data_IF_333520960562
#
_entry.id   IF_333520960562
#
_cell.length_a   1.000
_cell.length_b   1.000
_cell.length_c   1.000
_cell.angle_alpha   90.00
_cell.angle_beta   90.00
_cell.angle_gamma   90.00
#
_symmetry.space_group_name_H-M   'P 1'
#
loop_
_entity.id
_entity.type
_entity.pdbx_description
1 polymer ?
#
# COMPACT_ATOMS: atom_id res chain seq x y z
N UNK A 1 -57.43 54.51 -13.45
CA UNK A 1 -56.35 54.74 -12.74
C UNK A 1 -55.83 52.88 -12.58
N UNK A 2 -55.20 52.55 -13.61
CA UNK A 2 -54.81 50.97 -13.85
C UNK A 2 -54.03 50.59 -12.68
N UNK A 3 -53.78 49.93 -11.56
CA UNK A 3 -52.72 49.11 -11.20
C UNK A 3 -52.51 47.91 -11.72
N UNK A 4 -51.04 48.29 -12.31
CA UNK A 4 -50.19 46.53 -12.34
C UNK A 4 -49.96 46.21 -11.50
N UNK A 5 -50.23 45.03 -11.09
CA UNK A 5 -49.66 43.71 -10.23
C UNK A 5 -48.64 43.06 -10.90
N UNK A 6 -47.40 43.42 -10.21
CA UNK A 6 -45.99 42.55 -10.86
C UNK A 6 -45.86 41.70 -9.93
N UNK A 7 -45.62 40.18 -10.63
CA UNK A 7 -45.63 38.84 -10.26
C UNK A 7 -44.26 38.64 -10.56
N UNK A 8 -43.29 38.65 -9.33
CA UNK A 8 -42.17 37.99 -8.70
C UNK A 8 -42.10 36.31 -9.18
N UNK A 9 -41.38 35.95 -10.15
CA UNK A 9 -41.08 34.10 -10.32
C UNK A 9 -39.90 34.27 -9.21
N UNK A 10 -40.11 33.31 -8.15
CA UNK A 10 -39.02 32.92 -7.82
C UNK A 10 -38.19 31.20 -8.45
N UNK A 11 -37.14 31.88 -8.99
CA UNK A 11 -36.59 30.26 -9.55
C UNK A 11 -35.93 29.86 -8.26
N UNK A 12 -36.34 28.05 -7.94
CA UNK A 12 -35.84 27.17 -7.22
C UNK A 12 -34.68 26.85 -8.22
N UNK A 13 -33.46 27.19 -7.76
CA UNK A 13 -32.33 26.33 -7.82
C UNK A 13 -32.13 24.98 -7.48
N UNK A 14 -32.12 23.91 -8.48
CA UNK A 14 -31.95 22.98 -8.10
C UNK A 14 -30.33 22.67 -7.85
N UNK A 15 -29.62 22.70 -6.39
CA UNK A 15 -28.20 22.20 -6.04
C UNK A 15 -28.38 20.65 -6.90
N UNK A 16 -27.71 20.37 -7.56
CA UNK A 16 -26.94 18.94 -7.65
C UNK A 16 -26.11 18.72 -7.13
N UNK A 17 -26.50 17.96 -6.27
CA UNK A 17 -24.75 17.65 -5.31
C UNK A 17 -23.55 16.55 -6.09
N UNK A 18 -23.12 17.33 -6.37
CA UNK A 18 -21.59 16.98 -6.69
C UNK A 18 -21.46 15.60 -6.03
N UNK A 19 -21.13 14.23 -6.34
CA UNK A 19 -20.47 13.48 -5.62
C UNK A 19 -19.23 13.69 -5.00
N UNK A 20 -18.77 13.98 -3.91
CA UNK A 20 -17.73 13.84 -3.24
C UNK A 20 -17.02 12.68 -3.41
N UNK A 21 -16.11 12.75 -4.33
CA UNK A 21 -14.86 11.57 -4.53
C UNK A 21 -14.32 11.93 -3.08
N UNK A 22 -14.44 11.81 -2.36
CA UNK A 22 -13.59 11.22 -1.23
C UNK A 22 -12.08 10.76 -1.73
N UNK A 23 -11.58 12.02 -1.80
CA UNK A 23 -10.33 11.89 -2.16
C UNK A 23 -9.21 11.79 -0.63
N UNK A 24 -9.83 10.79 -0.15
CA UNK A 24 -8.81 10.61 1.43
C UNK A 24 -7.34 10.42 0.90
N UNK A 25 -6.62 11.84 1.04
CA UNK A 25 -5.28 11.94 1.14
C UNK A 25 -5.05 11.28 1.90
N UNK A 26 -4.36 9.85 1.88
CA UNK A 26 -3.27 9.27 2.93
C UNK A 26 -2.58 9.99 2.95
N UNK A 27 -2.08 9.90 4.65
CA UNK A 27 -1.15 10.94 5.26
C UNK A 27 0.41 10.52 4.88
N UNK A 28 1.67 10.79 4.36
CA UNK A 28 2.52 10.95 3.86
C UNK A 28 3.41 9.52 4.88
N UNK A 29 2.67 9.16 5.61
CA UNK A 29 3.26 7.63 6.66
C UNK A 29 2.89 6.69 6.54
N UNK A 30 1.50 6.84 5.65
CA UNK A 30 0.54 5.76 5.12
C UNK A 30 0.23 5.34 4.09
N UNK A 31 1.44 5.62 2.74
CA UNK A 31 1.73 5.31 1.42
C UNK A 31 2.32 4.60 0.78
N UNK A 32 2.23 3.39 -0.04
CA UNK A 32 3.24 3.05 -0.57
C UNK A 32 3.24 3.06 -2.35
N UNK A 33 4.38 3.03 -2.65
CA UNK A 33 4.57 3.15 -4.14
C UNK A 33 5.56 2.44 -4.85
N UNK A 34 5.51 2.10 -5.68
CA UNK A 34 6.48 1.73 -6.53
C UNK A 34 6.82 2.11 -8.16
N UNK A 35 7.64 2.93 -8.47
CA UNK A 35 8.43 3.37 -9.10
C UNK A 35 9.47 2.72 -10.01
N UNK A 36 10.67 1.94 -9.02
CA UNK A 36 11.39 1.13 -9.66
C UNK A 36 12.11 0.33 -8.99
N UNK A 37 12.53 -0.26 -8.92
CA UNK A 37 13.36 -1.41 -8.07
C UNK A 37 14.37 -0.27 -6.99
N UNK A 38 14.69 1.12 -7.12
CA UNK A 38 15.94 1.73 -6.22
C UNK A 38 14.63 2.77 -5.83
N UNK A 39 13.36 2.97 -6.15
CA UNK A 39 12.65 4.04 -6.18
C UNK A 39 10.90 3.76 -5.73
N UNK A 40 11.33 3.34 -4.32
CA UNK A 40 9.74 2.43 -3.50
C UNK A 40 9.83 3.26 -2.10
N UNK A 41 7.97 2.75 -1.86
CA UNK A 41 7.94 2.40 -0.14
C UNK A 41 6.71 1.55 -0.16
N UNK A 42 6.92 0.72 0.97
CA UNK A 42 6.64 -0.12 1.70
C UNK A 42 5.80 -0.09 3.17
N UNK A 43 4.91 -0.64 3.70
CA UNK A 43 4.68 -0.30 5.20
C UNK A 43 5.42 -1.44 5.93
N UNK A 44 5.99 -1.22 7.15
CA UNK A 44 7.00 -1.81 7.69
C UNK A 44 6.45 -1.65 9.46
N UNK A 45 6.78 -2.07 10.46
CA UNK A 45 5.97 -1.99 11.55
C UNK A 45 6.73 -0.87 11.81
N UNK A 46 6.37 0.15 12.80
CA UNK A 46 6.71 1.30 13.59
C UNK A 46 7.87 2.15 13.98
N UNK A 47 7.59 0.41 14.87
CA UNK A 47 8.66 0.33 15.84
C UNK A 47 9.61 -0.79 15.69
N UNK A 48 10.74 -0.34 16.06
CA UNK A 48 11.91 -1.38 16.04
C UNK A 48 11.57 -2.90 16.78
N UNK A 49 12.42 -3.76 15.70
CA UNK A 49 12.15 -4.94 15.78
C UNK A 49 11.13 -5.64 16.55
N UNK A 50 10.08 -5.39 15.77
CA UNK A 50 8.59 -5.98 16.04
C UNK A 50 8.25 -6.75 14.94
N UNK A 51 7.41 -7.50 15.07
CA UNK A 51 7.00 -8.92 13.89
C UNK A 51 5.79 -8.08 13.56
N UNK A 52 5.99 -8.32 12.11
CA UNK A 52 5.15 -8.09 10.90
C UNK A 52 3.67 -7.96 11.28
N UNK A 53 3.36 -9.27 11.57
CA UNK A 53 1.51 -9.69 12.24
C UNK A 53 1.54 -8.73 13.47
N UNK A 54 2.31 -8.84 14.27
CA UNK A 54 1.96 -8.15 15.78
C UNK A 54 2.11 -6.72 15.88
N UNK A 55 2.61 -6.07 14.88
CA UNK A 55 2.32 -4.66 14.30
C UNK A 55 1.56 -3.96 14.15
N UNK A 56 0.12 -4.73 13.30
CA UNK A 56 -1.25 -4.89 13.12
C UNK A 56 -2.23 -4.30 13.72
N UNK A 57 -1.93 -3.22 14.33
CA UNK A 57 -3.33 -2.09 15.05
C UNK A 57 -2.95 -0.78 14.84
N UNK A 58 -3.93 -0.11 14.55
CA UNK A 58 -4.11 1.38 14.65
C UNK A 58 -2.61 2.41 14.60
N UNK A 59 -1.70 2.42 14.17
CA UNK A 59 -0.71 3.57 14.29
C UNK A 59 0.53 2.38 14.57
N UNK A 60 0.46 1.26 15.10
CA UNK A 60 1.56 0.10 15.23
C UNK A 60 2.65 -0.06 13.63
N UNK A 61 2.05 0.56 12.58
CA UNK A 61 2.86 0.84 11.05
C UNK A 61 3.24 2.15 10.51
N UNK A 62 3.99 2.11 9.61
CA UNK A 62 4.29 3.25 8.94
C UNK A 62 5.05 2.87 7.38
N UNK A 63 4.72 4.21 6.57
CA UNK A 63 5.41 3.93 5.47
C UNK A 63 6.82 4.17 5.35
N UNK A 64 7.99 3.31 5.01
CA UNK A 64 9.22 3.05 4.75
C UNK A 64 9.96 3.21 3.16
N UNK A 65 10.66 4.08 2.86
CA UNK A 65 10.71 4.20 1.72
C UNK A 65 12.45 3.60 0.95
N UNK A 66 13.17 3.03 0.19
CA UNK A 66 14.25 3.22 -0.43
C UNK A 66 14.77 4.66 -0.29
N UNK A 67 16.09 5.09 -0.38
CA UNK A 67 16.87 6.72 0.04
C UNK A 67 16.13 7.74 -0.78
N UNK A 68 15.88 6.94 -2.64
CA UNK A 68 15.16 7.90 -3.52
C UNK A 68 13.88 7.91 -3.35
N UNK A 69 13.06 7.02 -2.92
CA UNK A 69 11.50 7.13 -2.66
C UNK A 69 11.50 8.15 -1.35
N UNK A 70 12.14 8.51 -0.48
CA UNK A 70 11.48 9.43 0.42
C UNK A 70 11.54 10.85 -0.26
N UNK A 71 9.82 11.27 -0.02
CA UNK A 71 9.46 12.57 -0.50
C UNK A 71 9.08 13.57 0.72
N UNK A 72 9.08 12.77 1.87
CA UNK A 72 8.65 13.06 3.51
C UNK A 72 9.52 12.59 4.64
N UNK A 73 10.53 13.20 4.93
CA UNK A 73 11.55 12.90 5.88
C UNK A 73 11.03 13.07 7.13
N UNK A 74 10.43 13.55 7.36
CA UNK A 74 9.65 13.77 8.90
C UNK A 74 8.39 12.45 9.17
N UNK A 75 7.63 12.21 8.07
CA UNK A 75 6.79 10.93 8.49
C UNK A 75 7.31 9.37 7.68
N UNK A 76 8.12 9.61 7.14
CA UNK A 76 8.08 8.41 6.35
C UNK A 76 9.56 8.19 7.24
N UNK A 77 9.61 6.68 7.00
CA UNK A 77 11.38 5.81 7.10
C UNK A 77 12.12 5.48 6.00
N UNK A 78 13.57 5.55 6.58
CA UNK A 78 13.92 5.13 5.27
C UNK A 78 14.71 3.27 5.45
N UNK A 79 14.62 2.58 4.35
CA UNK A 79 14.73 0.90 4.27
C UNK A 79 16.58 1.14 3.65
N UNK A 80 17.53 0.63 3.95
CA UNK A 80 18.47 0.48 4.12
C UNK A 80 18.67 -0.02 2.31
N UNK A 81 19.66 1.09 1.59
CA UNK A 81 20.37 1.17 0.43
C UNK A 81 19.92 -0.12 -0.10
N UNK A 82 20.41 -1.47 0.53
CA UNK A 82 20.90 -2.69 0.07
C UNK A 82 19.50 -3.76 0.86
N UNK A 83 18.42 -3.09 1.34
CA UNK A 83 17.06 -3.81 1.93
C UNK A 83 16.86 -4.92 1.15
N UNK A 84 16.88 -4.87 -0.07
CA UNK A 84 16.74 -5.93 -1.18
C UNK A 84 18.18 -6.26 -1.38
N UNK A 85 18.26 -7.42 -1.41
CA UNK A 85 19.52 -8.59 -2.02
C UNK A 85 19.51 -8.64 -3.27
N UNK A 86 17.98 -9.00 -3.70
CA UNK A 86 17.61 -8.94 -5.00
C UNK A 86 16.09 -8.89 -5.17
N UNK A 87 15.44 -8.21 -6.44
CA UNK A 87 14.59 -7.60 -6.36
C UNK A 87 14.12 -7.97 -8.13
N UNK A 88 13.05 -8.84 -8.36
CA UNK A 88 12.35 -7.72 -9.36
C UNK A 88 11.10 -7.14 -9.93
N UNK A 89 11.00 -6.11 -10.51
CA UNK A 89 9.85 -5.67 -10.70
C UNK A 89 9.13 -5.86 -12.04
N UNK A 90 7.99 -5.76 -11.70
CA UNK A 90 7.05 -6.51 -13.19
C UNK A 90 6.09 -5.26 -13.17
N UNK A 91 5.55 -5.38 -14.60
CA UNK A 91 4.00 -4.73 -14.76
C UNK A 91 2.93 -5.02 -16.14
N UNK A 92 3.43 -6.26 -15.94
CA UNK A 92 2.63 -7.24 -16.32
C UNK A 92 0.79 -6.73 -16.45
N UNK A 93 0.19 -7.42 -17.11
CA UNK A 93 -0.93 -6.58 -17.00
C UNK A 93 -1.73 -7.53 -16.01
N UNK A 94 -2.74 -6.98 -15.26
CA UNK A 94 -3.48 -7.98 -14.41
C UNK A 94 -4.35 -8.82 -15.53
N UNK A 95 -5.04 -9.83 -14.32
CA UNK A 95 -5.66 -11.03 -14.87
C UNK A 95 -7.19 -10.46 -15.65
N UNK A 96 -7.77 -9.05 -15.65
CA UNK A 96 -8.39 -8.32 -16.57
C UNK A 96 -7.83 -7.76 -17.47
N UNK A 97 -6.49 -7.46 -17.57
CA UNK A 97 -5.87 -6.72 -18.38
C UNK A 97 -5.78 -5.25 -17.55
N UNK A 98 -6.24 -5.03 -16.20
CA UNK A 98 -5.68 -3.71 -15.52
C UNK A 98 -4.61 -3.81 -15.71
N UNK A 99 -3.85 -2.09 -14.79
CA UNK A 99 -2.47 -2.28 -14.71
C UNK A 99 -2.31 -2.93 -12.95
N UNK A 100 -1.17 -3.59 -13.15
CA UNK A 100 -0.54 -3.67 -11.77
C UNK A 100 0.81 -3.34 -11.74
N UNK A 101 1.24 -3.10 -10.68
CA UNK A 101 2.76 -3.00 -10.90
C UNK A 101 3.48 -3.86 -9.78
N UNK A 102 4.46 -4.70 -9.34
CA UNK A 102 5.25 -5.71 -8.59
C UNK A 102 6.48 -5.32 -8.26
N UNK A 103 6.60 -5.04 -6.89
CA UNK A 103 8.48 -5.81 -6.50
C UNK A 103 8.45 -7.22 -5.81
N UNK A 104 8.89 -8.33 -6.21
CA UNK A 104 9.40 -9.35 -5.82
C UNK A 104 10.79 -9.83 -5.35
N UNK A 105 11.09 -10.47 -4.04
CA UNK A 105 12.55 -10.83 -3.88
C UNK A 105 12.89 -10.98 -2.83
N UNK A 106 14.11 -11.33 -2.83
CA UNK A 106 14.84 -11.26 -1.35
C UNK A 106 14.97 -10.13 -0.84
N UNK A 107 15.07 -10.01 0.47
CA UNK A 107 14.95 -8.88 1.71
C UNK A 107 16.42 -9.60 2.83
N UNK A 108 17.01 -8.14 2.83
CA UNK A 108 18.18 -8.69 4.20
C UNK A 108 17.29 -7.75 5.38
N UNK A 109 16.73 -8.40 5.92
CA UNK A 109 15.99 -8.04 7.05
C UNK A 109 16.18 -7.81 8.33
N UNK A 110 17.92 -8.26 8.26
CA UNK A 110 19.38 -8.07 9.38
C UNK A 110 19.19 -6.49 9.35
N UNK A 111 19.25 -5.54 7.92
CA UNK A 111 19.82 -4.37 8.12
C UNK A 111 18.25 -3.05 8.16
N UNK A 112 17.30 -3.79 8.39
CA UNK A 112 16.36 -3.10 8.63
C UNK A 112 16.15 -2.73 10.25
N UNK A 113 16.30 -1.88 10.88
CA UNK A 113 15.92 -1.74 12.49
C UNK A 113 14.41 -1.60 12.88
N UNK A 114 13.54 -1.88 11.97
CA UNK A 114 12.04 -2.46 11.96
C UNK A 114 11.68 -3.57 12.23
N UNK A 115 12.51 -4.75 11.29
CA UNK A 115 12.14 -5.98 11.21
C UNK A 115 12.66 -6.81 12.38
N UNK A 116 12.38 -7.65 12.95
CA UNK A 116 12.74 -8.75 13.73
C UNK A 116 12.92 -9.98 12.13
N UNK A 117 14.49 -10.35 12.70
CA UNK A 117 14.83 -11.21 11.53
C UNK A 117 14.27 -13.00 11.41
N UNK A 118 13.33 -13.28 12.68
CA UNK A 118 13.03 -13.83 13.77
C UNK A 118 11.68 -14.40 13.06
N UNK A 119 10.95 -13.26 12.32
CA UNK A 119 9.57 -13.26 12.19
C UNK A 119 9.11 -13.60 10.93
N UNK A 120 8.21 -15.11 11.55
CA UNK A 120 7.63 -15.78 10.30
C UNK A 120 6.84 -14.53 8.93
N UNK A 121 6.38 -13.47 9.58
CA UNK A 121 5.76 -12.83 8.39
C UNK A 121 4.35 -12.19 8.72
N UNK A 122 3.48 -11.34 7.58
CA UNK A 122 2.49 -10.77 7.88
C UNK A 122 2.00 -10.13 6.72
N UNK A 123 0.66 -10.01 6.53
CA UNK A 123 0.28 -8.89 5.21
C UNK A 123 0.00 -7.55 5.58
N UNK A 124 0.46 -6.52 4.69
CA UNK A 124 -0.07 -5.48 4.86
C UNK A 124 -1.16 -4.89 3.57
N UNK A 125 -2.56 -4.43 3.51
CA UNK A 125 -3.05 -4.24 2.44
C UNK A 125 -3.75 -2.80 2.67
N UNK A 126 -4.53 -2.41 1.50
CA UNK A 126 -5.46 -1.27 1.43
C UNK A 126 -6.88 -1.73 1.67
N UNK A 127 -7.42 -2.82 1.81
CA UNK A 127 -8.93 -2.84 1.35
C UNK A 127 -9.13 -4.43 3.01
N UNK A 128 -8.84 -4.48 3.23
CA UNK A 128 -8.83 -5.68 4.43
C UNK A 128 -9.31 -4.97 5.48
N UNK A 129 -8.78 -5.93 6.85
CA UNK A 129 -9.12 -5.29 7.82
C UNK A 129 -10.56 -5.05 8.61
N UNK A 130 -10.81 -4.43 9.08
CA UNK A 130 -12.40 -4.27 9.81
C UNK A 130 -13.24 -2.95 9.10
N UNK A 131 -14.20 -3.33 8.34
CA UNK A 131 -15.18 -2.23 7.31
C UNK A 131 -14.32 -2.17 5.62
N UNK A 132 -13.28 -3.31 5.20
CA UNK A 132 -12.68 -3.07 4.39
C UNK A 132 -11.49 -1.34 4.41
N UNK A 133 -10.97 -1.23 5.19
CA UNK A 133 -10.39 0.31 5.39
C UNK A 133 -8.64 0.05 5.54
N UNK A 134 -8.71 -1.30 5.03
CA UNK A 134 -6.97 -1.83 5.22
C UNK A 134 -6.55 -1.66 6.39
N UNK A 135 -4.99 -2.41 6.36
CA UNK A 135 -4.16 -2.85 7.57
C UNK A 135 -2.99 -1.99 6.80
N UNK A 136 -2.51 -1.05 7.17
CA UNK A 136 -3.04 -0.02 8.04
C UNK A 136 -4.34 0.79 7.74
N UNK A 137 -4.89 1.12 8.51
CA UNK A 137 -6.03 2.16 7.91
C UNK A 137 -6.19 3.18 7.33
N UNK A 138 -6.92 2.94 6.07
CA UNK A 138 -6.51 4.69 5.11
C UNK A 138 -5.58 4.55 4.54
N UNK A 139 -4.72 2.98 3.81
CA UNK A 139 -3.54 3.18 3.28
C UNK A 139 -3.52 2.91 2.09
N UNK A 140 -2.65 3.52 1.27
CA UNK A 140 -3.39 3.75 -0.59
C UNK A 140 -1.86 2.97 -1.15
N UNK A 141 -1.64 2.69 -2.06
CA UNK A 141 -0.46 2.56 -3.47
C UNK A 141 -1.06 3.92 -4.07
N UNK A 142 0.08 4.58 -4.29
CA UNK A 142 -0.14 5.87 -5.06
C UNK A 142 0.00 5.29 -6.81
N UNK A 143 -1.58 5.96 -7.66
CA UNK A 143 -1.89 5.72 -8.70
C UNK A 143 -2.78 4.41 -9.00
N UNK A 144 -2.59 3.58 -7.65
CA UNK A 144 -3.21 2.39 -8.11
C UNK A 144 -4.56 2.26 -6.90
N UNK A 145 -6.10 1.39 -7.09
CA UNK A 145 -7.02 1.08 -6.63
C UNK A 145 -6.92 0.83 -5.13
N UNK A 146 -5.87 -0.50 -4.98
CA UNK A 146 -5.40 -1.41 -4.14
C UNK A 146 -3.55 -1.46 -3.67
N UNK A 147 -3.56 -1.96 -2.95
CA UNK A 147 -2.37 -2.98 -2.99
C UNK A 147 -2.50 -3.85 -1.82
N UNK A 148 -1.59 -5.17 -1.92
CA UNK A 148 -1.67 -6.54 -1.33
C UNK A 148 0.44 -6.13 -0.96
N UNK A 149 0.57 -6.16 0.11
CA UNK A 149 2.38 -6.32 0.37
C UNK A 149 2.32 -7.82 1.69
N UNK A 150 3.28 -8.68 1.66
CA UNK A 150 3.67 -9.14 2.90
C UNK A 150 5.10 -9.14 2.36
N UNK A 151 5.60 -9.24 3.73
CA UNK A 151 6.91 -8.95 4.78
C UNK A 151 7.26 -10.26 5.52
N UNK A 152 8.26 -11.18 5.05
CA UNK A 152 8.55 -12.63 5.57
C UNK A 152 9.71 -12.80 5.98
N UNK A 153 10.11 -11.64 7.69
CA UNK A 153 11.38 -11.79 7.39
C UNK A 153 12.43 -13.21 7.63
N UNK A 154 11.92 -13.92 8.18
CA UNK A 154 12.60 -15.35 8.39
C UNK A 154 12.50 -16.10 7.14
N UNK A 155 11.97 -15.99 6.30
CA UNK A 155 11.94 -16.36 4.86
C UNK A 155 13.19 -15.86 3.83
N UNK A 156 13.42 -14.66 4.45
CA UNK A 156 14.11 -13.58 3.37
C UNK A 156 13.84 -12.98 2.76
N UNK A 157 12.17 -13.22 2.56
CA UNK A 157 11.70 -12.46 1.39
C UNK A 157 10.21 -11.69 1.43
N UNK A 158 9.86 -10.45 0.55
CA UNK A 158 8.98 -10.22 0.38
C UNK A 158 8.08 -9.54 -1.04
N UNK A 159 7.18 -9.03 -0.88
CA UNK A 159 6.66 -8.76 -2.14
C UNK A 159 5.20 -7.57 -2.02
N UNK A 160 5.10 -6.86 -2.92
CA UNK A 160 4.34 -5.65 -2.92
C UNK A 160 4.02 -5.45 -4.34
N UNK A 161 2.92 -5.59 -4.25
CA UNK A 161 1.91 -5.67 -5.31
C UNK A 161 0.67 -4.44 -5.38
N UNK A 162 0.54 -3.08 -6.31
CA UNK A 162 -0.11 -2.21 -6.32
C UNK A 162 -1.11 -2.88 -7.83
N UNK A 163 -2.21 -2.74 -7.82
CA UNK A 163 -3.25 -2.96 -8.17
C UNK A 163 -4.43 -2.06 -9.10
N UNK A 164 -4.85 -2.18 -10.17
CA UNK A 164 -6.29 -1.12 -10.27
C UNK A 164 -7.34 -2.60 -10.10
N UNK A 165 -7.21 -3.50 -10.53
CA UNK A 165 -8.23 -4.43 -10.27
C UNK A 165 -8.10 -5.39 -9.01
N UNK A 166 -8.90 -5.02 -7.86
CA UNK A 166 -9.23 -6.20 -6.43
C UNK A 166 -8.47 -7.55 -6.68
N UNK A 167 -8.61 -8.20 -8.15
CA UNK A 167 -8.71 -9.25 -8.09
C UNK A 167 -7.13 -9.72 -8.65
N UNK A 168 -6.64 -8.79 -8.58
CA UNK A 168 -4.84 -8.71 -8.80
C UNK A 168 -4.77 -8.71 -7.58
N UNK A 169 -5.07 -8.49 -6.29
CA UNK A 169 -4.39 -7.83 -4.98
C UNK A 169 -5.41 -8.94 -3.90
N UNK A 170 -5.31 -10.10 -4.69
CA UNK A 170 -5.94 -11.17 -3.21
C UNK A 170 -5.69 -10.81 -1.65
N UNK A 171 -6.50 -10.92 -0.99
CA UNK A 171 -6.67 -10.61 0.86
C UNK A 171 -7.06 -11.89 1.35
N UNK A 172 -7.00 -13.01 0.78
CA UNK A 172 -8.21 -14.43 1.74
C UNK A 172 -7.08 -15.29 1.69
N UNK A 173 -5.52 -14.84 1.31
CA UNK A 173 -4.14 -15.87 1.29
C UNK A 173 -3.34 -15.30 2.20
N UNK A 174 -3.39 -14.59 3.42
CA UNK A 174 -2.60 -13.83 4.17
C UNK A 174 -1.49 -14.71 4.69
N UNK A 175 -1.84 -16.34 5.34
CA UNK A 175 -1.30 -17.17 5.74
C UNK A 175 -0.13 -18.17 4.58
N UNK A 176 -0.27 -18.02 3.44
CA UNK A 176 -0.12 -18.65 2.13
C UNK A 176 1.83 -18.03 1.66
N UNK A 177 1.67 -16.98 1.71
CA UNK A 177 2.96 -16.21 1.62
C UNK A 177 3.08 -15.65 0.41
N UNK A 178 4.60 -15.16 -0.17
CA UNK A 178 4.80 -13.80 -1.07
C UNK A 178 4.73 -14.62 -2.28
N UNK A 179 5.22 -15.94 -2.24
CA UNK A 179 5.20 -16.66 -3.62
C UNK A 179 3.48 -17.13 -4.16
N UNK A 180 2.68 -17.48 -2.94
CA UNK A 180 1.44 -17.58 -3.27
C UNK A 180 0.69 -16.80 -3.44
N UNK A 181 0.75 -15.27 -2.86
CA UNK A 181 -0.15 -13.96 -3.02
C UNK A 181 0.14 -13.02 -4.19
N UNK A 182 1.67 -12.62 -4.48
CA UNK A 182 1.91 -12.47 -5.25
C UNK A 182 3.16 -13.08 -6.22
N UNK A 183 2.50 -13.87 -7.23
CA UNK A 183 3.74 -14.62 -8.00
C UNK A 183 4.72 -14.19 -8.63
N UNK A 184 5.95 -14.32 -8.91
CA UNK A 184 7.01 -13.58 -9.21
C UNK A 184 8.26 -14.20 -8.95
N UNK A 185 9.16 -13.03 -9.18
CA UNK A 185 10.53 -14.24 -8.73
C UNK A 185 10.90 -14.12 -7.72
N UNK A 186 11.51 -14.87 -6.56
CA UNK A 186 12.22 -14.78 -5.63
C UNK A 186 13.55 -15.08 -5.47
N UNK A 187 14.08 -15.70 -6.56
CA UNK A 187 16.22 -15.58 -6.57
C UNK A 187 16.14 -16.91 -5.92
N UNK A 188 15.73 -18.20 -5.04
CA UNK A 188 15.32 -19.27 -4.32
C UNK A 188 15.80 -18.21 -2.94
N UNK A 189 14.75 -17.11 -2.47
CA UNK A 189 15.61 -16.72 -1.06
C UNK A 189 15.98 -17.86 0.16
N UNK A 190 16.82 -17.88 0.30
CA UNK A 190 17.54 -18.66 1.53
C UNK A 190 17.89 -18.19 2.84
N UNK A 191 16.79 -18.42 4.00
CA UNK A 191 17.11 -18.21 5.28
C UNK A 191 18.46 -17.86 5.57
#
# INVERSE_FOLDING_TARGET
MRAALTILLAFAGTILAVPHLKNRQAANDNIVYITDTNTYCMILPRYEHIDVGASEYPGGMKTFCSPNGIFDRNLQGENPQDFWSNVEMSTAPGVNGARRVQLTGCIRPELSSQLNPGDGGGQYDSSGGEGGLGNPQGSVCLGYNHYVELVEPAGRRACIRCCDDPADCPLTMDTLGCQTVIPGNYFDCTS
#
